data_IF_056888111683
#
_entry.id   IF_056888111683
#
_cell.length_a   1.000
_cell.length_b   1.000
_cell.length_c   1.000
_cell.angle_alpha   90.00
_cell.angle_beta   90.00
_cell.angle_gamma   90.00
#
_symmetry.space_group_name_H-M   'P 1'
#
loop_
_entity.id
_entity.type
_entity.pdbx_description
1 polymer ?
#
# COMPACT_ATOMS: atom_id res chain seq x y z
N UNK A 1 48.17 2.03 -19.11
CA UNK A 1 48.24 1.27 -18.03
C UNK A 1 47.00 0.99 -17.82
N UNK A 2 46.58 -0.62 -17.34
CA UNK A 2 45.24 -1.21 -17.52
C UNK A 2 44.17 -0.57 -16.69
N UNK A 3 42.99 -0.22 -17.29
CA UNK A 3 41.67 0.13 -16.87
C UNK A 3 41.01 -0.96 -16.55
N UNK A 4 41.52 -2.51 -16.92
CA UNK A 4 40.88 -3.44 -16.38
C UNK A 4 40.10 -4.00 -15.05
N UNK A 5 40.89 -3.33 -14.16
CA UNK A 5 41.27 -3.08 -12.79
C UNK A 5 39.37 -2.71 -12.31
N UNK A 6 39.21 -1.77 -12.95
CA UNK A 6 38.38 -0.79 -12.37
C UNK A 6 36.81 -1.37 -12.60
N UNK A 7 36.50 -2.09 -14.15
CA UNK A 7 35.51 -2.44 -14.46
C UNK A 7 34.74 -3.53 -13.55
N UNK A 8 36.09 -4.59 -13.28
CA UNK A 8 36.02 -5.71 -12.27
C UNK A 8 35.07 -5.33 -11.07
N UNK A 9 36.07 -4.19 -10.65
CA UNK A 9 35.67 -3.86 -9.00
C UNK A 9 34.55 -2.89 -9.13
N UNK A 10 34.18 -2.54 -9.87
CA UNK A 10 32.68 -1.88 -10.06
C UNK A 10 31.92 -2.96 -10.07
N UNK A 11 31.69 -4.32 -10.95
CA UNK A 11 31.30 -5.25 -11.32
C UNK A 11 30.95 -5.93 -9.68
N UNK A 12 31.86 -6.41 -9.17
CA UNK A 12 32.17 -6.94 -7.69
C UNK A 12 31.63 -5.80 -6.53
N UNK A 13 31.68 -4.86 -6.90
CA UNK A 13 31.18 -3.97 -5.63
C UNK A 13 29.08 -3.58 -5.80
N UNK A 14 28.64 -3.62 -7.42
CA UNK A 14 27.79 -3.99 -7.93
C UNK A 14 26.67 -5.27 -7.11
N UNK A 15 27.65 -6.19 -7.48
CA UNK A 15 26.84 -7.55 -7.07
C UNK A 15 26.72 -7.78 -5.55
N UNK A 16 28.41 -6.92 -5.07
CA UNK A 16 27.91 -6.95 -3.37
C UNK A 16 26.58 -5.78 -2.94
N UNK A 17 26.36 -5.11 -3.57
CA UNK A 17 25.21 -4.32 -3.26
C UNK A 17 23.90 -4.75 -3.22
N UNK A 18 24.03 -5.44 -4.55
CA UNK A 18 22.42 -6.45 -4.91
C UNK A 18 22.39 -7.44 -3.92
N UNK A 19 23.69 -8.19 -3.54
CA UNK A 19 23.52 -9.52 -2.91
C UNK A 19 23.09 -8.43 -1.50
N UNK A 20 23.55 -7.62 -0.78
CA UNK A 20 22.87 -6.95 0.62
C UNK A 20 21.84 -6.40 0.53
N UNK A 21 21.46 -6.02 -0.68
CA UNK A 21 19.75 -5.02 -1.09
C UNK A 21 18.99 -6.36 -1.06
N UNK A 22 19.66 -7.79 -1.82
CA UNK A 22 18.52 -8.81 -2.11
C UNK A 22 18.35 -9.92 -1.12
N UNK A 23 19.46 -9.26 -0.33
CA UNK A 23 19.15 -10.06 1.29
C UNK A 23 17.86 -10.16 2.02
N UNK A 24 16.69 -10.39 1.18
CA UNK A 24 15.28 -9.69 1.78
C UNK A 24 15.14 -11.13 2.59
N UNK A 25 14.64 -11.02 3.92
CA UNK A 25 14.16 -12.22 4.96
C UNK A 25 12.46 -12.30 5.03
N UNK A 26 12.32 -11.28 3.92
CA UNK A 26 10.83 -10.81 4.19
C UNK A 26 9.91 -11.45 2.33
N UNK A 27 9.23 -12.36 3.20
CA UNK A 27 8.56 -13.13 1.83
C UNK A 27 7.72 -12.08 1.50
N UNK A 28 7.85 -11.72 -0.16
CA UNK A 28 6.42 -10.87 -0.65
C UNK A 28 5.41 -12.05 -0.94
N UNK A 29 4.25 -11.20 -0.17
CA UNK A 29 2.81 -11.87 0.26
C UNK A 29 2.02 -11.53 -1.10
N UNK A 30 2.55 -11.40 -1.99
CA UNK A 30 1.52 -11.04 -3.22
C UNK A 30 0.89 -9.63 -3.16
N UNK A 31 0.38 -9.27 -4.12
CA UNK A 31 -0.89 -8.26 -3.88
C UNK A 31 -2.35 -8.42 -4.61
N UNK A 32 -3.45 -8.14 -4.12
CA UNK A 32 -3.73 -7.86 -2.39
C UNK A 32 -2.93 -9.52 -1.77
N UNK A 33 -2.53 -9.51 -0.70
CA UNK A 33 -1.99 -10.74 0.12
C UNK A 33 -3.24 -11.57 0.02
N UNK A 34 -3.23 -13.50 0.27
CA UNK A 34 -3.90 -14.23 0.29
C UNK A 34 -5.00 -13.92 1.43
N UNK A 35 -3.98 -13.63 2.81
CA UNK A 35 -5.03 -13.32 3.80
C UNK A 35 -6.01 -12.22 3.66
N UNK A 36 -6.13 -11.26 2.78
CA UNK A 36 -6.89 -10.43 2.71
C UNK A 36 -8.73 -10.37 3.06
N UNK A 37 -9.59 -10.10 3.30
CA UNK A 37 -10.39 -10.09 3.52
C UNK A 37 -11.63 -8.85 3.22
N UNK A 38 -11.89 -9.39 1.91
CA UNK A 38 -12.87 -8.12 0.58
C UNK A 38 -13.94 -8.15 1.26
N UNK A 39 -14.29 -6.63 1.39
CA UNK A 39 -15.64 -6.24 1.51
C UNK A 39 -16.47 -5.81 0.21
N UNK A 40 -17.37 -6.41 0.75
CA UNK A 40 -18.14 -6.24 -0.57
C UNK A 40 -18.57 -5.16 -1.97
N UNK A 41 -18.84 -5.64 -3.15
CA UNK A 41 -18.35 -4.29 -4.39
C UNK A 41 -19.25 -3.10 -4.26
N UNK A 42 -19.88 -2.95 -3.57
CA UNK A 42 -21.21 -1.93 -3.89
C UNK A 42 -20.72 -0.58 -3.87
N UNK A 43 -19.32 -0.54 -4.42
CA UNK A 43 -19.08 1.17 -3.96
C UNK A 43 -19.11 2.05 -5.99
N UNK A 44 -20.04 1.36 -6.45
CA UNK A 44 -20.43 2.43 -7.55
C UNK A 44 -19.84 1.64 -8.88
N UNK A 45 -19.92 2.57 -9.96
CA UNK A 45 -19.90 1.94 -11.25
C UNK A 45 -17.92 2.19 -12.02
N UNK A 46 -17.59 2.61 -10.68
CA UNK A 46 -16.03 2.41 -10.62
C UNK A 46 -15.19 1.28 -10.51
N UNK A 47 -16.23 0.28 -10.22
CA UNK A 47 -15.82 -1.24 -9.86
C UNK A 47 -14.45 -1.35 -8.49
N UNK A 48 -14.48 -0.37 -7.44
CA UNK A 48 -13.66 -0.30 -6.58
C UNK A 48 -14.08 -1.64 -5.64
N UNK A 49 -12.44 -1.48 -5.61
CA UNK A 49 -12.31 -2.86 -4.87
C UNK A 49 -11.90 -2.68 -3.36
N UNK A 50 -12.41 -3.23 -2.25
CA UNK A 50 -12.25 -2.78 -1.31
C UNK A 50 -12.02 -4.06 -0.03
N UNK A 51 -10.70 -3.78 0.90
CA UNK A 51 -10.26 -5.34 1.18
C UNK A 51 -9.85 -4.71 2.71
N UNK A 52 -9.56 -5.57 3.42
CA UNK A 52 -8.96 -5.35 4.59
C UNK A 52 -7.51 -6.46 4.61
N UNK A 53 -6.48 -6.41 5.03
CA UNK A 53 -5.69 -6.95 5.27
C UNK A 53 -4.37 -6.60 6.35
N UNK A 54 -3.76 -7.42 6.70
CA UNK A 54 -2.66 -7.15 7.91
C UNK A 54 -1.17 -6.49 7.57
N UNK A 55 -0.86 -4.93 7.29
CA UNK A 55 -0.25 -4.51 6.29
C UNK A 55 0.95 -4.50 7.10
N UNK A 56 2.18 -4.98 6.78
CA UNK A 56 3.56 -4.78 7.15
C UNK A 56 4.21 -3.47 7.45
N UNK A 57 4.18 -3.16 8.65
CA UNK A 57 4.95 -1.75 8.92
C UNK A 57 6.52 -2.06 8.38
N UNK A 58 7.31 -0.37 8.14
CA UNK A 58 8.41 -0.15 7.77
C UNK A 58 9.26 -0.36 8.45
N UNK A 59 9.09 -1.22 9.74
CA UNK A 59 10.21 -1.82 10.55
C UNK A 59 10.45 -3.44 10.30
N UNK A 60 9.78 -3.87 8.81
CA UNK A 60 9.52 -5.15 8.25
C UNK A 60 8.83 -5.90 9.59
N UNK A 61 8.80 -6.38 10.53
CA UNK A 61 8.42 -7.58 11.51
C UNK A 61 6.92 -6.86 12.24
N UNK A 62 6.74 -5.88 11.86
CA UNK A 62 5.21 -5.42 12.44
C UNK A 62 4.16 -5.53 11.56
N UNK A 63 3.36 -5.87 12.32
CA UNK A 63 1.52 -5.92 11.41
C UNK A 63 0.56 -4.81 11.36
N UNK A 64 0.36 -4.12 11.23
CA UNK A 64 -1.69 -3.62 11.23
C UNK A 64 -2.58 -4.09 10.34
N UNK A 65 -3.87 -4.11 11.04
CA UNK A 65 -5.14 -3.83 10.53
C UNK A 65 -5.27 -2.86 9.44
N UNK A 66 -4.99 -2.67 8.31
CA UNK A 66 -5.65 -1.90 7.19
C UNK A 66 -6.68 -2.18 6.43
N UNK A 67 -7.42 -1.40 6.47
CA UNK A 67 -8.59 -0.81 5.51
C UNK A 67 -8.00 -0.45 3.97
N UNK A 68 -8.20 -1.25 2.79
CA UNK A 68 -7.87 -0.69 1.55
C UNK A 68 -8.79 -0.32 0.27
N UNK A 69 -8.99 0.61 -0.18
CA UNK A 69 -9.47 0.76 -1.26
C UNK A 69 -8.91 1.21 -2.97
N UNK A 70 -9.05 0.51 -3.96
CA UNK A 70 -8.53 0.18 -4.80
C UNK A 70 -8.78 0.86 -5.95
N UNK A 71 -8.51 0.70 -7.17
CA UNK A 71 -9.08 1.54 -8.39
C UNK A 71 -8.47 -0.21 -9.32
N UNK A 72 -8.81 -1.00 -9.93
CA UNK A 72 -8.19 -2.31 -9.95
C UNK A 72 -7.29 -2.82 -9.15
N UNK A 73 -6.21 -3.02 -9.85
CA UNK A 73 -5.12 -3.45 -8.63
C UNK A 73 -3.95 -2.75 -7.56
N UNK A 74 -4.45 -1.26 -8.26
CA UNK A 74 -4.11 -0.47 -7.41
C UNK A 74 -4.48 -0.11 -6.42
N UNK A 75 -3.45 0.72 -5.34
CA UNK A 75 -3.85 0.99 -3.71
C UNK A 75 -4.37 2.43 -4.26
N UNK A 76 -5.66 3.32 -3.83
CA UNK A 76 -5.86 4.44 -4.10
C UNK A 76 -5.94 4.89 -2.92
N UNK A 77 -6.16 4.41 -1.80
CA UNK A 77 -6.26 4.70 -0.12
C UNK A 77 -6.23 3.52 0.41
N UNK A 78 -5.50 3.92 1.71
CA UNK A 78 -5.21 2.44 3.03
C UNK A 78 -5.15 3.53 4.49
N UNK A 79 -5.66 2.71 4.95
CA UNK A 79 -6.01 3.51 6.10
C UNK A 79 -5.91 2.20 7.70
N UNK A 80 -4.98 2.80 8.36
CA UNK A 80 -4.97 2.12 9.85
C UNK A 80 -6.06 2.31 10.38
N UNK A 81 -6.38 0.80 11.37
CA UNK A 81 -7.72 1.47 12.00
C UNK A 81 -7.98 2.50 13.09
N UNK A 82 -6.78 3.28 13.69
CA UNK A 82 -6.78 4.47 13.96
C UNK A 82 -7.10 5.95 13.14
N UNK A 83 -6.69 5.70 11.74
CA UNK A 83 -7.36 6.45 10.83
C UNK A 83 -8.41 6.41 10.32
N UNK A 84 -9.07 5.09 10.32
CA UNK A 84 -10.34 4.85 9.57
C UNK A 84 -11.17 5.01 10.88
N UNK A 85 -11.15 4.85 12.48
CA UNK A 85 -11.76 5.58 13.37
C UNK A 85 -11.95 6.89 13.75
N UNK A 86 -10.90 7.49 13.04
CA UNK A 86 -11.08 8.96 13.09
C UNK A 86 -11.79 9.88 11.71
N UNK A 87 -11.87 8.80 10.07
CA UNK A 87 -12.35 9.20 9.27
C UNK A 87 -13.74 9.14 9.58
N UNK A 88 -14.23 7.39 10.63
CA UNK A 88 -15.53 7.80 10.66
C UNK A 88 -16.06 8.91 11.21
N UNK A 89 -15.50 9.52 12.81
CA UNK A 89 -15.34 10.80 13.28
C UNK A 89 -16.42 11.56 12.62
N UNK A 90 -15.61 11.84 11.37
CA UNK A 90 -15.90 12.98 10.84
C UNK A 90 -16.94 13.00 9.52
N UNK A 91 -17.54 11.83 9.06
CA UNK A 91 -18.33 11.01 8.30
C UNK A 91 -19.74 11.93 7.92
N UNK A 92 -20.15 12.80 9.19
CA UNK A 92 -21.40 13.43 9.23
C UNK A 92 -21.47 14.79 8.84
N UNK A 93 -20.09 15.45 9.17
CA UNK A 93 -19.32 16.36 8.21
C UNK A 93 -19.07 16.49 6.78
N UNK A 94 -18.71 15.46 6.72
CA UNK A 94 -18.78 15.77 5.19
C UNK A 94 -19.83 14.80 4.15
N UNK A 95 -20.65 14.42 5.21
CA UNK A 95 -21.95 13.81 4.36
C UNK A 95 -22.89 15.16 4.34
N UNK A 96 -22.68 16.17 5.05
CA UNK A 96 -23.65 17.69 5.49
C UNK A 96 -22.89 18.51 3.97
N UNK A 97 -21.65 18.44 3.71
CA UNK A 97 -20.60 19.40 3.12
C UNK A 97 -20.89 18.96 1.66
N UNK A 98 -21.28 17.33 1.25
CA UNK A 98 -21.31 16.76 0.06
C UNK A 98 -22.59 17.48 -0.20
N UNK A 99 -24.02 17.23 0.25
CA UNK A 99 -25.34 17.77 0.24
C UNK A 99 -25.37 19.08 -0.18
N UNK A 100 -24.37 19.83 0.77
CA UNK A 100 -24.89 21.30 0.48
C UNK A 100 -24.13 21.97 -0.79
N UNK A 101 -22.97 21.19 -0.97
CA UNK A 101 -21.96 21.38 -2.50
C UNK A 101 -22.98 21.27 -3.50
N UNK A 102 -23.42 20.02 -3.65
CA UNK A 102 -24.65 18.98 -5.13
C UNK A 102 -25.65 20.35 -4.81
N UNK A 103 -26.28 21.48 -3.85
CA UNK A 103 -27.52 22.50 -4.45
C UNK A 103 -26.84 23.48 -4.87
N UNK A 104 -25.27 23.20 -5.18
CA UNK A 104 -24.93 24.93 -6.02
C UNK A 104 -24.61 24.23 -7.51
N UNK A 105 -25.21 22.98 -7.92
CA UNK A 105 -24.90 22.49 -9.27
C UNK A 105 -26.34 22.81 -9.74
#
# INVERSE_FOLDING_TARGET
MNDSNSLNNSLLRFNKLVKEQSNSNYIYEGWPPKSHIPINNNFGPLGRNVFVMNRRLENGKDFEPTLVFCCGLKPMLMMSKVEFSNFISHLPNIKINLTSFFKLL
#
